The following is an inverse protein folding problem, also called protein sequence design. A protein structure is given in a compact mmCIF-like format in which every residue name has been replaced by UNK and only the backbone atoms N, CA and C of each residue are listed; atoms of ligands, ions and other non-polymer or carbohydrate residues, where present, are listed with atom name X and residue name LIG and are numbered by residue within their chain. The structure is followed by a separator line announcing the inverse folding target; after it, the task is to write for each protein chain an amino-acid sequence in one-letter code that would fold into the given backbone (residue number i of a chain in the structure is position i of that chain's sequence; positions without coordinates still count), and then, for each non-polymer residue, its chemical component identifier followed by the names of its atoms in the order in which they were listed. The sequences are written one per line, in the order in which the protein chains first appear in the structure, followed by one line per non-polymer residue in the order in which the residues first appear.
data_IF_507389879540
#
_entry.id   IF_507389879540
#
_cell.length_a   1.000
_cell.length_b   1.000
_cell.length_c   1.000
_cell.angle_alpha   90.00
_cell.angle_beta   90.00
_cell.angle_gamma   90.00
#
_symmetry.space_group_name_H-M   'P 1'
#
loop_
_entity.id
_entity.type
_entity.pdbx_description
1 polymer ?
#
# COMPACT_ATOMS: atom_id res chain seq x y z
N UNK A 1 -13.33 7.55 9.21
CA UNK A 1 -13.72 7.96 7.72
C UNK A 1 -12.32 6.60 6.73
N UNK A 2 -12.90 6.59 5.43
CA UNK A 2 -11.67 5.86 5.09
C UNK A 2 -12.15 5.98 3.16
N UNK A 3 -11.18 6.36 2.86
CA UNK A 3 -10.75 6.92 1.30
C UNK A 3 -10.81 6.13 0.63
N UNK A 4 -11.64 6.00 -0.80
CA UNK A 4 -10.97 4.71 -1.82
C UNK A 4 -10.21 5.32 -2.95
N UNK A 5 -9.42 3.93 -2.21
CA UNK A 5 -7.76 4.05 -2.96
C UNK A 5 -7.60 4.82 -4.92
N UNK A 6 -8.79 3.95 -5.60
CA UNK A 6 -8.81 4.53 -6.90
C UNK A 6 -9.19 5.87 -7.03
N UNK A 7 -9.63 6.34 -6.17
CA UNK A 7 -10.06 7.95 -6.04
C UNK A 7 -9.15 9.20 -5.32
N UNK A 8 -8.31 8.34 -4.56
CA UNK A 8 -7.18 8.77 -3.63
C UNK A 8 -6.17 9.76 -3.80
N UNK A 9 -5.59 11.19 -3.41
CA UNK A 9 -4.57 11.70 -3.92
C UNK A 9 -3.58 10.69 -3.73
N UNK A 10 -2.27 10.47 -4.36
CA UNK A 10 -1.01 10.06 -4.04
C UNK A 10 -0.09 10.25 -2.94
N UNK A 11 -0.64 11.51 -2.60
CA UNK A 11 0.30 12.45 -1.67
C UNK A 11 -0.16 12.62 -0.39
N UNK A 12 -1.24 11.45 -0.31
CA UNK A 12 -1.93 11.27 1.60
C UNK A 12 -0.78 10.32 2.04
N UNK A 13 -0.70 11.74 3.34
CA UNK A 13 0.71 10.85 4.09
C UNK A 13 0.00 9.97 4.68
N UNK A 14 -1.26 9.42 5.20
CA UNK A 14 -1.62 7.87 6.12
C UNK A 14 -2.43 7.16 5.24
N UNK A 15 -1.67 7.42 4.14
CA UNK A 15 -2.48 6.53 3.10
C UNK A 15 -2.05 4.99 3.71
N UNK A 16 -1.68 4.10 3.91
CA UNK A 16 -2.11 3.35 4.52
C UNK A 16 -3.41 3.07 5.25
N UNK A 17 -3.51 3.73 6.18
CA UNK A 17 -4.60 3.82 7.12
C UNK A 17 -6.05 3.88 6.41
N UNK A 18 -5.71 5.25 5.50
CA UNK A 18 -6.91 5.65 4.50
C UNK A 18 -7.31 4.79 3.71
N UNK A 19 -6.46 4.27 3.15
CA UNK A 19 -6.68 3.00 1.96
C UNK A 19 -7.22 1.83 2.13
N UNK A 20 -6.11 0.89 3.32
CA UNK A 20 -6.03 -0.41 3.36
C UNK A 20 -6.77 -0.55 5.01
N UNK A 21 -6.94 0.28 5.97
CA UNK A 21 -6.86 0.16 7.04
C UNK A 21 -6.45 -0.60 8.32
N UNK A 22 -6.95 -1.49 8.54
CA UNK A 22 -6.52 -2.54 9.04
C UNK A 22 -6.22 -3.73 8.49
N UNK A 23 -6.82 -3.97 7.43
CA UNK A 23 -5.92 -4.60 6.47
C UNK A 23 -4.82 -5.45 6.16
N UNK A 24 -4.02 -3.64 6.18
CA UNK A 24 -2.71 -3.26 5.82
C UNK A 24 -1.45 -4.26 5.84
N UNK A 25 -1.96 -4.84 7.36
CA UNK A 25 -0.59 -5.62 7.99
C UNK A 25 -0.92 -7.19 7.50
N UNK A 26 -2.21 -7.17 7.13
CA UNK A 26 -2.69 -9.03 6.60
C UNK A 26 -1.92 -8.89 5.37
N UNK A 27 -2.45 -7.33 3.71
CA UNK A 27 -2.09 -7.37 2.81
C UNK A 27 -0.78 -7.19 2.77
N UNK A 28 0.14 -6.82 3.55
CA UNK A 28 1.34 -6.47 3.05
C UNK A 28 1.99 -8.34 3.60
N UNK A 29 1.57 -8.77 4.41
CA UNK A 29 2.20 -10.27 4.39
C UNK A 29 1.44 -11.19 3.27
N UNK A 30 0.64 -11.23 2.70
CA UNK A 30 0.25 -11.25 1.64
C UNK A 30 1.50 -11.48 0.24
N UNK A 31 1.23 -10.22 0.40
CA UNK A 31 2.14 -9.32 -0.59
C UNK A 31 3.71 -9.54 -0.65
N UNK A 32 4.35 -9.80 0.64
CA UNK A 32 5.66 -10.54 0.82
C UNK A 32 5.41 -11.82 0.36
N UNK A 33 4.64 -12.58 -0.07
CA UNK A 33 4.87 -14.08 0.09
C UNK A 33 4.68 -14.73 -1.38
N UNK A 34 3.86 -13.74 -1.71
CA UNK A 34 4.05 -13.56 -3.47
C UNK A 34 4.66 -13.20 -4.38
N UNK A 35 5.54 -11.52 -3.96
CA UNK A 35 6.44 -10.86 -4.33
C UNK A 35 7.49 -10.70 -3.80
N UNK A 36 8.37 -12.12 -3.22
CA UNK A 36 9.72 -11.72 -2.67
C UNK A 36 10.08 -11.07 -3.21
N UNK A 37 10.58 -10.75 -4.67
CA UNK A 37 11.45 -9.72 -5.08
C UNK A 37 10.85 -8.18 -5.53
N UNK A 38 10.10 -8.35 -4.57
CA UNK A 38 8.98 -6.91 -5.11
C UNK A 38 9.17 -6.08 -6.39
N UNK A 39 8.87 -6.86 -6.95
CA UNK A 39 8.86 -6.40 -8.61
C UNK A 39 7.87 -5.53 -9.12
N UNK A 40 6.73 -5.80 -8.48
CA UNK A 40 5.49 -5.06 -8.56
C UNK A 40 5.58 -3.52 -7.68
N UNK A 41 5.58 -2.54 -8.44
CA UNK A 41 5.52 -1.37 -7.53
C UNK A 41 4.85 -0.93 -8.04
N UNK A 42 3.75 0.15 -7.24
CA UNK A 42 2.63 1.13 -7.83
C UNK A 42 3.03 2.50 -6.39
N UNK A 43 3.00 3.39 -6.76
CA UNK A 43 2.56 4.70 -5.70
C UNK A 43 1.29 4.40 -4.89
N UNK A 44 1.58 4.44 -3.31
CA UNK A 44 0.54 4.04 -2.55
C UNK A 44 -0.03 2.71 -2.33
N UNK A 45 0.52 1.68 -3.08
CA UNK A 45 0.60 0.44 -2.87
C UNK A 45 0.76 -0.59 -1.78
N UNK A 46 0.39 -1.19 -1.33
CA UNK A 46 0.86 -2.18 -0.49
C UNK A 46 2.38 -2.42 -0.72
N UNK A 47 3.28 -2.23 0.68
CA UNK A 47 4.62 -2.22 -0.01
C UNK A 47 5.55 -1.52 -0.55
N UNK A 48 4.79 -0.59 -0.66
CA UNK A 48 5.62 0.82 -1.68
C UNK A 48 6.46 1.76 -0.69
N UNK A 49 6.18 1.35 0.75
CA UNK A 49 7.22 2.34 1.61
C UNK A 49 8.56 1.59 1.42
N UNK A 50 9.01 0.55 0.46
CA UNK A 50 10.00 -0.07 1.05
C UNK A 50 10.65 0.29 -0.13
N UNK A 51 10.33 1.52 -0.86
CA UNK A 51 10.98 1.92 -2.27
C UNK A 51 11.32 3.21 -2.24
N UNK A 52 11.99 4.23 -2.88
CA UNK A 52 12.27 5.29 -2.69
C UNK A 52 12.24 5.45 -4.19
N UNK A 53 11.75 6.83 -4.95
CA UNK A 53 11.54 7.49 -5.77
C UNK A 53 12.07 8.46 -6.42
#
# INVERSE_FOLDING_TARGET
GGTYLNEASVIEPDWQESFYGVSYERLSDIKRKRNPRDVLYATTAVGSEGWEV
#
